data_IF_797741664105
#
_entry.id   IF_797741664105
#
_cell.length_a   1.000
_cell.length_b   1.000
_cell.length_c   1.000
_cell.angle_alpha   90.00
_cell.angle_beta   90.00
_cell.angle_gamma   90.00
#
_symmetry.space_group_name_H-M   'P 1'
#
loop_
_entity.id
_entity.type
_entity.pdbx_description
1 polymer ?
#
# COMPACT_ATOMS: atom_id res chain seq x y z
N UNK A 1 8.05 -8.25 1.09
CA UNK A 1 6.59 -7.56 0.32
C UNK A 1 6.00 -6.25 1.64
N UNK A 2 5.66 -6.43 2.09
CA UNK A 2 5.37 -5.01 2.98
C UNK A 2 6.01 -4.09 3.05
N UNK A 3 7.87 -4.36 2.89
CA UNK A 3 8.80 -3.27 3.23
C UNK A 3 8.49 -2.23 2.22
N UNK A 4 8.01 -2.93 0.70
CA UNK A 4 8.10 -2.04 -0.91
C UNK A 4 6.94 -1.29 -0.58
N UNK A 5 5.90 -1.97 -0.58
CA UNK A 5 4.47 -0.87 0.15
C UNK A 5 4.68 0.09 0.86
N UNK A 6 5.53 -0.23 2.26
CA UNK A 6 5.64 1.30 3.04
C UNK A 6 6.21 2.06 2.60
N UNK A 7 7.22 1.81 1.98
CA UNK A 7 8.35 2.80 1.48
C UNK A 7 7.56 3.47 0.34
N UNK A 8 6.44 2.94 -0.40
CA UNK A 8 6.15 3.61 -1.77
C UNK A 8 4.59 4.21 -1.01
N UNK A 9 3.98 3.88 0.33
CA UNK A 9 3.35 4.90 0.90
C UNK A 9 3.76 6.04 1.46
N UNK A 10 5.11 6.07 1.36
CA UNK A 10 6.00 7.56 1.97
C UNK A 10 6.23 8.14 0.77
N UNK A 11 6.72 7.35 0.13
CA UNK A 11 6.85 8.47 -1.50
C UNK A 11 5.51 8.74 -1.97
N UNK A 12 4.32 8.20 -2.03
CA UNK A 12 3.21 8.62 -2.88
C UNK A 12 2.46 10.07 -1.68
N UNK A 13 2.86 9.81 -0.60
CA UNK A 13 2.14 10.34 0.77
C UNK A 13 0.49 9.85 0.90
N UNK A 14 1.10 8.83 0.77
CA UNK A 14 -0.79 7.77 1.05
C UNK A 14 -1.96 8.04 0.10
N UNK A 15 -1.05 8.87 -1.22
CA UNK A 15 -1.66 8.59 -2.48
C UNK A 15 -1.77 7.30 -3.25
N UNK A 16 -3.23 6.45 -3.28
CA UNK A 16 -3.23 5.17 -3.01
C UNK A 16 -3.11 5.15 -4.81
N UNK A 17 -3.77 5.58 -5.78
CA UNK A 17 -3.64 5.45 -7.33
C UNK A 17 -2.23 5.71 -7.58
N UNK A 18 -1.24 6.57 -6.89
CA UNK A 18 0.25 6.50 -8.05
C UNK A 18 0.69 5.48 -6.82
N UNK A 19 0.65 5.21 -5.49
CA UNK A 19 0.77 3.79 -5.02
C UNK A 19 0.68 2.36 -5.89
N UNK A 20 -0.66 2.52 -6.42
CA UNK A 20 -0.80 1.24 -7.29
C UNK A 20 0.04 1.10 -8.81
N UNK A 21 0.00 2.31 -9.15
CA UNK A 21 0.87 2.54 -10.67
C UNK A 21 2.23 2.58 -10.33
N UNK A 22 2.77 3.15 -9.22
CA UNK A 22 4.23 2.71 -9.02
C UNK A 22 4.62 1.46 -8.68
N UNK A 23 3.69 0.55 -8.44
CA UNK A 23 4.03 -0.80 -7.65
C UNK A 23 3.46 -2.22 -8.90
N UNK A 24 3.00 -1.27 -9.80
CA UNK A 24 2.36 -2.23 -11.36
C UNK A 24 1.15 -2.85 -10.83
N UNK A 25 0.70 -2.86 -10.40
CA UNK A 25 -0.71 -3.27 -9.53
C UNK A 25 -2.29 -2.95 -9.50
N UNK A 26 -3.17 -3.31 -9.78
CA UNK A 26 -4.16 -2.57 -9.77
C UNK A 26 -4.87 -2.19 -8.15
N UNK A 27 -5.50 -1.01 -8.09
CA UNK A 27 -6.05 -0.22 -7.01
C UNK A 27 -6.87 -1.06 -5.87
N UNK A 28 -7.21 -1.99 -6.81
CA UNK A 28 -7.87 -2.99 -5.68
C UNK A 28 -7.19 -4.10 -5.13
N UNK A 29 -5.52 -4.36 -5.80
CA UNK A 29 -4.85 -5.40 -5.26
C UNK A 29 -3.73 -4.58 -4.07
N UNK A 30 -3.47 -3.56 -4.62
CA UNK A 30 -3.55 -2.74 -3.28
C UNK A 30 -3.71 -2.50 -2.06
N UNK A 31 -5.26 -2.26 -2.03
CA UNK A 31 -6.12 -2.39 -0.86
C UNK A 31 -6.33 -3.70 -0.54
N UNK A 32 -6.16 -4.63 -0.87
CA UNK A 32 -6.48 -6.29 -0.82
C UNK A 32 -4.99 -6.48 0.53
N UNK A 33 -4.03 -6.15 -0.34
CA UNK A 33 -2.14 -6.19 0.06
C UNK A 33 -2.27 -4.95 1.71
N UNK A 34 -3.05 -4.18 1.51
CA UNK A 34 -3.27 -3.00 2.51
C UNK A 34 -4.26 -3.47 4.13
N UNK A 35 -4.77 -3.97 3.26
CA UNK A 35 -5.71 -5.00 4.52
C UNK A 35 -5.35 -6.16 5.09
N UNK A 36 -4.75 -6.86 4.43
CA UNK A 36 -4.02 -8.08 4.87
C UNK A 36 -2.71 -7.11 5.66
N UNK A 37 -2.51 -6.52 5.58
CA UNK A 37 -1.06 -5.38 6.63
C UNK A 37 -1.74 -5.03 8.02
N UNK A 38 -2.83 -4.76 7.87
CA UNK A 38 -3.84 -4.23 8.92
C UNK A 38 -4.25 -5.60 10.08
N UNK A 39 -4.72 -6.59 9.02
CA UNK A 39 -4.94 -8.26 9.77
C UNK A 39 -3.73 -8.40 10.31
N UNK A 40 -2.52 -8.28 10.02
CA UNK A 40 -1.16 -8.66 10.14
C UNK A 40 -0.64 -7.57 11.80
N UNK A 41 -1.75 -6.68 11.95
CA UNK A 41 -1.10 -5.69 13.08
C UNK A 41 -0.20 -4.20 12.76
N UNK A 42 -0.13 -4.22 11.34
CA UNK A 42 0.84 -3.36 10.72
C UNK A 42 -0.43 -2.02 10.54
N UNK A 43 -0.15 -0.75 11.87
CA UNK A 43 -0.94 0.57 11.64
C UNK A 43 -0.46 1.67 10.02
N UNK A 44 -1.47 1.24 9.09
CA UNK A 44 -1.59 2.31 8.04
C UNK A 44 -2.44 3.51 7.99
N UNK A 45 -1.53 4.19 7.52
CA UNK A 45 -2.48 5.65 7.47
C UNK A 45 -3.14 5.79 6.28
N UNK A 46 -4.84 6.43 6.96
CA UNK A 46 -6.33 6.02 6.26
C UNK A 46 -6.01 7.15 4.81
#
# INVERSE_FOLDING_TARGET
EYAIILATLVECNGRRKEMAEKLGISPRTLRYKLAKMRDAGIDIPN
#
